data_IF_059874903377
#
_entry.id   IF_059874903377
#
_cell.length_a   1.000
_cell.length_b   1.000
_cell.length_c   1.000
_cell.angle_alpha   90.00
_cell.angle_beta   90.00
_cell.angle_gamma   90.00
#
_symmetry.space_group_name_H-M   'P 1'
#
loop_
_entity.id
_entity.type
_entity.pdbx_description
1 polymer ?
#
# COMPACT_ATOMS: atom_id res chain seq x y z
N UNK A 1 6.01 -4.23 -18.97
CA UNK A 1 7.03 -5.03 -18.41
C UNK A 1 6.82 -6.12 -17.10
N UNK A 2 6.99 -6.86 -17.51
CA UNK A 2 6.53 -8.26 -16.15
C UNK A 2 7.53 -8.45 -14.95
N UNK A 3 7.50 -8.71 -13.62
CA UNK A 3 8.28 -8.03 -12.32
C UNK A 3 9.03 -10.21 -12.87
N UNK A 4 9.86 -10.49 -12.67
CA UNK A 4 10.65 -11.33 -12.29
C UNK A 4 11.19 -11.64 -11.56
N UNK A 5 11.73 -12.90 -10.88
CA UNK A 5 12.31 -13.55 -9.85
C UNK A 5 14.16 -13.73 -10.26
N UNK A 6 14.82 -13.32 -9.53
CA UNK A 6 15.91 -13.21 -9.55
C UNK A 6 16.74 -14.27 -8.72
N UNK A 7 17.33 -15.66 -9.30
CA UNK A 7 17.65 -16.80 -8.03
C UNK A 7 19.30 -16.20 -8.20
N UNK A 8 19.72 -16.40 -7.17
CA UNK A 8 21.33 -16.78 -7.31
C UNK A 8 21.55 -18.11 -6.81
N UNK A 9 21.04 -18.17 -5.58
CA UNK A 9 21.55 -19.79 -4.58
C UNK A 9 19.60 -20.42 -4.47
N UNK A 10 19.97 -21.64 -3.50
CA UNK A 10 18.59 -21.69 -3.39
C UNK A 10 17.60 -21.07 -2.73
N UNK A 11 18.40 -20.64 -1.30
CA UNK A 11 18.13 -19.44 -0.69
C UNK A 11 18.06 -18.06 -0.71
N UNK A 12 18.64 -17.58 -2.23
CA UNK A 12 18.53 -16.26 -2.38
C UNK A 12 17.84 -15.65 -3.76
N UNK A 13 17.21 -14.74 -3.19
CA UNK A 13 16.20 -14.39 -4.76
C UNK A 13 15.94 -12.67 -4.38
N UNK A 14 15.86 -12.13 -5.67
CA UNK A 14 15.34 -10.78 -5.51
C UNK A 14 14.01 -11.07 -6.73
N UNK A 15 13.04 -9.97 -6.33
CA UNK A 15 12.13 -9.51 -7.22
C UNK A 15 12.41 -8.16 -7.95
N UNK A 16 12.69 -8.10 -8.90
CA UNK A 16 12.94 -7.33 -9.82
C UNK A 16 12.16 -7.27 -11.03
N UNK A 17 12.03 -5.74 -11.63
CA UNK A 17 11.25 -5.58 -12.65
C UNK A 17 12.53 -4.01 -13.78
N UNK A 18 12.30 -4.45 -15.15
CA UNK A 18 13.28 -4.07 -15.95
C UNK A 18 12.71 -3.04 -16.92
N UNK A 19 13.60 -2.14 -17.42
CA UNK A 19 13.09 -1.40 -18.96
C UNK A 19 14.38 -1.51 -19.49
N UNK A 20 14.67 -0.82 -20.81
CA UNK A 20 15.56 -0.78 -21.81
C UNK A 20 17.00 -0.04 -20.40
N UNK A 21 16.55 0.84 -19.76
CA UNK A 21 18.08 1.55 -18.72
C UNK A 21 18.26 1.64 -17.49
N UNK A 22 16.87 1.02 -17.34
CA UNK A 22 16.61 0.98 -15.68
C UNK A 22 16.13 -0.66 -14.84
N UNK A 23 16.40 -0.81 -13.72
CA UNK A 23 16.16 -2.08 -13.34
C UNK A 23 15.95 -1.49 -12.00
N UNK A 24 14.83 -2.34 -11.01
CA UNK A 24 14.42 -1.48 -9.69
C UNK A 24 13.86 -3.21 -9.23
N UNK A 25 14.54 -2.88 -7.78
CA UNK A 25 14.29 -3.68 -6.64
C UNK A 25 12.66 -3.45 -6.23
N UNK A 26 12.01 -4.31 -5.74
CA UNK A 26 10.20 -4.27 -5.11
C UNK A 26 10.65 -4.11 -3.74
N UNK A 27 10.68 -4.89 -3.62
CA UNK A 27 11.35 -5.22 -1.56
C UNK A 27 13.03 -5.76 -1.37
N UNK A 28 12.54 -6.08 -0.29
CA UNK A 28 13.83 -7.01 0.28
C UNK A 28 14.47 -8.15 -0.34
N UNK A 29 15.52 -8.31 -0.88
CA UNK A 29 16.16 -10.04 -1.34
C UNK A 29 15.10 -10.74 -0.11
N UNK A 30 15.27 -11.95 -0.79
CA UNK A 30 14.59 -13.45 -0.27
C UNK A 30 16.04 -13.73 0.09
N UNK A 31 16.39 -13.47 1.24
CA UNK A 31 18.35 -13.87 2.10
C UNK A 31 18.04 -14.08 3.67
N UNK A 32 18.97 -14.45 4.07
CA UNK A 32 19.12 -13.88 5.71
C UNK A 32 19.49 -12.28 5.33
N UNK A 33 18.40 -11.62 7.04
CA UNK A 33 18.67 -10.23 7.14
C UNK A 33 20.04 -9.54 7.08
N UNK A 34 20.86 -10.50 7.54
CA UNK A 34 22.31 -9.48 7.61
C UNK A 34 23.30 -10.15 5.94
N UNK A 35 22.49 -10.49 5.20
CA UNK A 35 23.29 -10.69 3.88
C UNK A 35 22.49 -9.69 3.04
N UNK A 36 21.11 -8.75 3.09
CA UNK A 36 20.53 -8.03 1.81
C UNK A 36 21.22 -7.16 1.29
N UNK A 37 21.97 -6.81 1.85
CA UNK A 37 22.27 -5.54 1.21
C UNK A 37 23.76 -6.12 0.26
N UNK A 38 24.09 -7.34 0.81
CA UNK A 38 25.65 -7.93 0.62
C UNK A 38 24.75 -8.34 -1.40
N UNK A 39 23.84 -8.77 -0.87
CA UNK A 39 22.86 -9.24 -2.69
C UNK A 39 22.41 -8.23 -3.18
N UNK A 40 22.10 -7.37 -2.73
CA UNK A 40 21.55 -6.12 -3.56
C UNK A 40 22.97 -5.54 -4.26
N UNK A 41 24.29 -5.54 -3.57
CA UNK A 41 25.40 -5.02 -3.97
C UNK A 41 25.80 -5.85 -4.91
N UNK A 42 26.06 -7.42 -5.20
CA UNK A 42 26.21 -8.09 -5.76
C UNK A 42 24.99 -8.49 -7.39
N UNK A 43 23.98 -8.32 -7.06
CA UNK A 43 22.81 -7.56 -8.01
C UNK A 43 23.13 -6.43 -8.67
N UNK A 44 23.86 -5.23 -8.35
CA UNK A 44 23.85 -4.42 -9.09
C UNK A 44 25.42 -4.15 -9.63
N UNK A 45 26.48 -5.02 -9.22
CA UNK A 45 27.34 -5.08 -9.99
C UNK A 45 27.18 -6.32 -11.31
N UNK A 46 26.33 -7.32 -11.36
CA UNK A 46 26.29 -7.88 -12.05
C UNK A 46 24.94 -6.71 -13.20
N UNK A 47 23.95 -6.51 -13.05
CA UNK A 47 23.38 -5.69 -13.70
C UNK A 47 24.31 -4.25 -14.51
N UNK A 48 24.95 -3.48 -13.81
CA UNK A 48 25.55 -2.98 -14.55
C UNK A 48 27.27 -3.29 -15.42
N UNK A 49 27.17 -4.73 -15.44
CA UNK A 49 27.82 -5.18 -16.71
C UNK A 49 27.13 -4.68 -18.22
N UNK A 50 26.05 -4.61 -18.16
CA UNK A 50 25.30 -4.20 -19.20
C UNK A 50 25.41 -2.24 -19.18
N UNK A 51 25.98 -1.89 -20.03
CA UNK A 51 26.50 -0.61 -20.57
C UNK A 51 25.44 -0.16 -20.56
N UNK A 52 24.28 -0.08 -21.24
CA UNK A 52 22.54 0.26 -21.18
C UNK A 52 21.98 0.77 -20.03
N UNK A 53 22.21 -0.07 -19.22
CA UNK A 53 21.85 0.27 -17.56
C UNK A 53 22.41 1.26 -16.60
N UNK A 54 21.46 2.49 -17.03
CA UNK A 54 22.14 3.36 -16.06
C UNK A 54 21.51 3.41 -14.40
N UNK A 55 20.51 2.85 -14.18
CA UNK A 55 20.03 3.00 -12.68
C UNK A 55 19.13 1.57 -12.09
N UNK A 56 19.75 1.27 -10.84
CA UNK A 56 18.97 0.32 -10.59
C UNK A 56 18.68 1.02 -9.30
N UNK A 57 17.37 1.11 -9.38
CA UNK A 57 16.27 1.20 -8.25
C UNK A 57 15.87 0.57 -7.08
N UNK A 58 16.28 0.69 -6.15
CA UNK A 58 15.96 -0.12 -4.28
C UNK A 58 14.56 0.62 -3.78
N UNK A 59 13.42 -0.24 -4.53
CA UNK A 59 12.08 0.14 -3.47
C UNK A 59 11.54 -0.45 -2.23
N UNK A 60 10.82 0.06 -1.68
CA UNK A 60 10.80 -0.37 -0.40
C UNK A 60 12.02 -0.91 0.45
N UNK A 61 12.59 -1.25 0.23
CA UNK A 61 13.80 -2.01 1.31
C UNK A 61 14.31 -1.73 2.23
N UNK A 62 14.57 -2.46 3.23
CA UNK A 62 14.43 -1.85 4.93
C UNK A 62 15.46 -1.16 5.12
N UNK A 63 15.14 -0.57 6.23
CA UNK A 63 15.97 0.70 6.11
C UNK A 63 17.13 0.54 6.92
N UNK A 64 17.55 -0.46 7.35
CA UNK A 64 18.70 -1.17 7.66
C UNK A 64 19.62 -1.21 6.45
N UNK A 65 19.40 -1.25 5.09
CA UNK A 65 20.16 -1.43 4.20
C UNK A 65 20.95 -0.58 3.37
N UNK A 66 19.86 0.68 3.58
CA UNK A 66 20.89 2.30 3.19
C UNK A 66 21.87 2.27 3.36
N UNK A 67 21.86 2.46 5.23
CA UNK A 67 23.37 2.69 5.91
C UNK A 67 24.52 1.70 5.34
N UNK A 68 24.43 0.46 5.31
CA UNK A 68 25.23 -0.48 4.69
C UNK A 68 25.84 -0.41 3.36
N UNK A 69 25.29 0.71 2.62
CA UNK A 69 25.18 0.30 0.76
C UNK A 69 25.97 2.13 0.90
N UNK A 70 25.45 2.85 1.39
CA UNK A 70 25.68 4.31 1.21
C UNK A 70 27.74 4.45 1.08
N UNK A 71 28.84 4.06 1.65
CA UNK A 71 29.54 3.81 1.52
C UNK A 71 30.71 2.69 0.82
N UNK A 72 29.32 2.44 -0.37
CA UNK A 72 30.52 1.11 -1.11
C UNK A 72 31.26 2.00 -2.03
N UNK A 73 32.23 1.13 -2.43
CA UNK A 73 33.58 1.48 -2.82
C UNK A 73 33.22 1.62 -4.07
N UNK A 74 32.33 0.56 -5.17
CA UNK A 74 32.30 0.33 -6.39
C UNK A 74 31.18 0.96 -7.09
N UNK A 75 30.05 1.55 -5.99
CA UNK A 75 28.90 1.57 -6.02
C UNK A 75 28.51 3.09 -5.96
N UNK A 76 27.76 4.34 -6.61
CA UNK A 76 27.11 5.28 -5.89
C UNK A 76 25.71 5.00 -5.56
N UNK A 77 26.07 5.16 -4.55
CA UNK A 77 24.43 5.21 -3.91
C UNK A 77 23.96 6.64 -3.56
N UNK A 78 22.97 6.87 -4.46
CA UNK A 78 22.23 8.12 -4.33
C UNK A 78 21.58 8.10 -2.92
N UNK A 79 21.16 9.73 -2.45
CA UNK A 79 20.52 10.08 -1.24
C UNK A 79 19.05 8.83 -1.48
N UNK A 80 18.45 9.05 -0.27
CA UNK A 80 17.09 8.31 0.04
C UNK A 80 16.09 9.44 -0.90
N UNK A 81 15.31 8.46 -1.27
CA UNK A 81 14.24 9.51 -2.03
C UNK A 81 12.66 9.70 -1.42
N UNK A 82 12.65 8.55 -1.09
CA UNK A 82 11.36 8.68 0.45
C UNK A 82 11.23 7.52 1.30
N UNK A 83 11.23 7.42 2.68
CA UNK A 83 10.77 6.57 3.33
C UNK A 83 9.80 6.33 3.83
N UNK A 84 8.95 5.23 3.97
CA UNK A 84 7.57 4.65 4.60
C UNK A 84 7.59 4.23 6.06
N UNK A 85 6.57 4.11 6.77
CA UNK A 85 6.28 3.65 8.02
C UNK A 85 5.17 2.70 7.64
N UNK A 86 5.39 1.22 7.91
CA UNK A 86 4.40 0.07 8.04
C UNK A 86 3.92 0.06 9.35
N UNK A 87 2.49 0.78 9.70
CA UNK A 87 1.66 0.61 10.61
C UNK A 87 0.48 -0.54 10.21
N UNK A 88 0.73 -1.41 11.52
CA UNK A 88 -0.20 -2.86 11.58
C UNK A 88 -1.08 -2.57 13.18
N UNK A 89 -2.08 -2.77 12.63
CA UNK A 89 -3.28 -2.83 13.91
C UNK A 89 -3.48 -4.33 14.21
N UNK A 90 -3.58 -4.11 15.82
CA UNK A 90 -3.44 -5.16 16.43
C UNK A 90 -5.57 -5.56 16.44
N UNK A 91 -5.92 -6.07 15.70
CA UNK A 91 -7.43 -6.30 15.84
C UNK A 91 -7.96 -6.66 16.70
N UNK A 92 -7.10 -7.71 18.08
CA UNK A 92 -7.91 -7.77 19.09
C UNK A 92 -8.22 -6.92 19.97
N UNK A 93 -7.04 -6.07 19.62
CA UNK A 93 -7.46 -4.30 20.72
C UNK A 93 -8.14 -3.61 20.32
N UNK A 94 -8.51 -3.48 18.68
CA UNK A 94 -9.50 -2.75 18.15
C UNK A 94 -10.99 -2.98 18.40
N UNK A 95 -11.60 -1.90 19.16
CA UNK A 95 -12.82 -1.70 19.66
C UNK A 95 -13.99 -0.91 18.56
N UNK A 96 -15.23 -1.32 17.86
CA UNK A 96 -15.78 -1.04 16.65
C UNK A 96 -16.24 0.02 17.73
N UNK A 97 -16.55 -0.04 19.42
CA UNK A 97 -17.61 1.06 19.74
C UNK A 97 -16.29 2.27 20.01
N UNK A 98 -14.84 1.84 19.70
CA UNK A 98 -14.10 3.27 19.44
C UNK A 98 -14.00 3.67 21.19
N UNK A 99 -14.04 2.99 22.16
CA UNK A 99 -14.23 4.14 23.94
C UNK A 99 -12.71 4.21 24.04
N UNK A 100 -13.34 5.56 25.31
CA UNK A 100 -12.42 6.49 25.55
C UNK A 100 -12.59 7.80 25.00
N UNK A 101 -12.02 8.42 25.30
CA UNK A 101 -11.99 10.31 25.23
C UNK A 101 -10.54 10.65 23.78
N UNK A 102 -9.96 9.98 23.47
CA UNK A 102 -9.30 10.30 22.12
C UNK A 102 -10.11 9.85 20.93
N UNK A 103 -10.82 8.67 21.25
CA UNK A 103 -11.30 8.09 19.80
C UNK A 103 -13.10 9.53 19.50
N UNK A 104 -13.16 10.49 20.79
CA UNK A 104 -14.74 11.11 20.36
C UNK A 104 -14.95 11.98 19.26
N UNK A 105 -13.92 12.41 18.40
CA UNK A 105 -14.10 12.89 17.49
C UNK A 105 -14.49 11.98 16.45
N UNK A 106 -13.83 10.66 16.55
CA UNK A 106 -14.26 9.60 15.23
C UNK A 106 -15.79 9.02 15.44
N UNK A 107 -16.22 9.11 16.87
CA UNK A 107 -17.27 8.71 17.53
C UNK A 107 -18.34 9.95 16.64
N UNK A 108 -18.07 11.12 16.59
CA UNK A 108 -19.27 12.11 16.56
C UNK A 108 -18.80 12.54 15.20
N UNK A 109 -17.93 12.57 14.44
CA UNK A 109 -18.07 12.09 12.70
C UNK A 109 -19.18 10.85 12.52
N UNK A 110 -18.47 9.96 12.83
CA UNK A 110 -19.18 8.71 12.31
C UNK A 110 -20.84 8.66 12.60
N UNK A 111 -21.37 9.35 14.13
CA UNK A 111 -22.71 9.55 14.30
C UNK A 111 -23.74 10.64 13.22
N UNK A 112 -22.50 12.14 13.36
CA UNK A 112 -23.01 12.81 12.40
C UNK A 112 -23.16 12.04 10.53
N UNK A 113 -22.47 11.54 10.09
CA UNK A 113 -22.63 10.89 9.15
C UNK A 113 -23.87 10.08 8.95
N UNK A 114 -24.05 9.53 9.46
CA UNK A 114 -25.28 8.54 9.95
C UNK A 114 -26.08 8.65 9.71
N UNK A 115 -26.45 9.95 10.47
CA UNK A 115 -27.62 11.41 10.67
C UNK A 115 -27.86 11.77 9.70
N UNK A 116 -27.04 11.90 8.30
CA UNK A 116 -26.84 12.66 7.46
C UNK A 116 -27.38 11.84 6.19
N UNK A 117 -26.99 10.93 5.76
CA UNK A 117 -26.99 10.06 5.39
C UNK A 117 -26.95 8.32 5.59
N UNK A 118 -28.03 7.60 4.34
CA UNK A 118 -28.31 6.92 4.46
C UNK A 118 -27.36 5.97 3.60
N UNK A 119 -26.32 4.79 4.21
CA UNK A 119 -24.94 4.20 3.74
C UNK A 119 -25.59 2.49 3.97
N UNK A 120 -24.84 2.29 2.79
CA UNK A 120 -24.53 0.66 3.08
C UNK A 120 -22.99 0.40 2.36
N UNK A 121 -22.54 -0.80 2.64
CA UNK A 121 -21.62 -1.83 2.21
C UNK A 121 -22.03 -2.85 1.38
N UNK A 122 -22.03 -3.12 0.34
CA UNK A 122 -22.34 -4.29 -1.10
C UNK A 122 -20.82 -4.97 -1.57
N UNK A 123 -20.91 -5.91 -1.78
CA UNK A 123 -20.26 -6.73 -2.87
C UNK A 123 -19.94 -6.48 -3.99
N UNK A 124 -18.53 -5.84 -4.66
CA UNK A 124 -18.14 -5.10 -6.46
C UNK A 124 -19.26 -5.72 -7.29
N UNK A 125 -19.88 -7.02 -7.03
CA UNK A 125 -20.38 -7.85 -7.82
C UNK A 125 -22.27 -7.17 -7.99
N UNK A 126 -22.48 -6.65 -6.75
CA UNK A 126 -23.51 -5.99 -6.79
C UNK A 126 -23.73 -4.59 -7.64
N UNK A 127 -22.74 -4.07 -7.79
CA UNK A 127 -22.69 -2.48 -8.65
C UNK A 127 -22.15 -2.88 -10.06
N UNK A 128 -22.74 -1.99 -11.24
CA UNK A 128 -22.52 -2.21 -12.21
C UNK A 128 -20.75 -1.81 -12.65
N UNK A 129 -19.92 -2.24 -13.10
CA UNK A 129 -18.40 -1.97 -13.32
C UNK A 129 -18.66 -0.61 -14.12
N UNK A 130 -19.43 -0.18 -15.00
CA UNK A 130 -19.42 1.21 -15.31
C UNK A 130 -19.39 2.44 -14.02
N UNK A 131 -20.20 1.72 -12.92
CA UNK A 131 -20.16 3.08 -12.01
C UNK A 131 -19.13 3.00 -11.16
N UNK A 132 -18.46 1.80 -11.15
CA UNK A 132 -17.33 1.61 -10.77
C UNK A 132 -15.87 2.31 -11.25
N UNK A 133 -15.78 2.33 -12.82
CA UNK A 133 -14.66 3.08 -13.44
C UNK A 133 -15.22 4.64 -12.91
N UNK A 134 -16.17 4.76 -12.78
CA UNK A 134 -16.95 6.30 -12.54
C UNK A 134 -16.10 7.18 -11.56
N UNK A 135 -16.44 6.01 -10.23
CA UNK A 135 -15.71 6.19 -8.78
C UNK A 135 -13.85 6.65 -9.16
N UNK A 136 -12.94 6.08 -10.04
CA UNK A 136 -11.91 5.85 -10.08
C UNK A 136 -11.60 7.26 -11.03
N UNK A 137 -12.38 7.56 -12.27
CA UNK A 137 -12.52 8.69 -13.01
C UNK A 137 -12.51 9.69 -12.19
N UNK A 138 -13.46 10.34 -11.49
CA UNK A 138 -13.89 10.87 -10.22
C UNK A 138 -12.78 11.61 -9.51
N UNK A 139 -12.22 10.33 -8.68
CA UNK A 139 -11.05 10.34 -7.90
C UNK A 139 -9.93 10.89 -8.55
N UNK A 140 -9.49 9.92 -9.59
CA UNK A 140 -8.39 10.97 -10.29
C UNK A 140 -8.38 12.38 -10.94
N UNK A 141 -9.74 12.62 -11.22
CA UNK A 141 -9.92 14.23 -11.17
C UNK A 141 -9.44 15.28 -10.26
N UNK A 142 -10.05 15.19 -9.11
CA UNK A 142 -9.54 15.49 -7.75
C UNK A 142 -8.52 15.49 -7.23
N UNK A 143 -7.80 14.36 -7.41
CA UNK A 143 -6.41 14.01 -7.07
C UNK A 143 -5.48 14.58 -7.89
N UNK A 144 -5.68 14.63 -9.46
CA UNK A 144 -4.56 15.72 -10.27
C UNK A 144 -4.69 17.01 -9.91
N UNK A 145 -6.05 17.50 -9.42
CA UNK A 145 -5.98 18.90 -9.18
C UNK A 145 -5.64 19.73 -7.71
N UNK A 146 -5.22 18.69 -6.72
CA UNK A 146 -4.78 18.53 -5.52
C UNK A 146 -2.98 18.15 -5.51
N UNK A 147 -2.82 17.20 -6.26
CA UNK A 147 -1.16 17.06 -6.68
C UNK A 147 -0.99 17.57 -8.01
N UNK A 148 0.12 17.60 -8.36
CA UNK A 148 1.03 18.12 -9.96
C UNK A 148 1.50 16.84 -10.24
N UNK A 149 1.85 15.46 -9.47
CA UNK A 149 1.90 14.44 -10.06
C UNK A 149 0.91 13.82 -10.56
N UNK A 150 1.95 12.81 -11.46
CA UNK A 150 0.69 12.10 -12.38
C UNK A 150 0.41 11.12 -11.20
N UNK A 151 -1.31 10.90 -11.21
CA UNK A 151 -2.27 9.67 -10.33
C UNK A 151 -1.99 8.24 -11.15
N UNK A 152 -1.59 7.23 -10.50
CA UNK A 152 -1.47 6.24 -11.00
C UNK A 152 -3.07 5.41 -10.67
N UNK A 153 -4.09 5.69 -11.49
CA UNK A 153 -5.10 5.21 -12.11
C UNK A 153 -5.42 3.70 -12.65
N UNK A 154 -5.02 3.41 -13.25
CA UNK A 154 -5.04 2.43 -13.95
C UNK A 154 -5.00 0.54 -13.64
N UNK A 155 -4.15 0.41 -12.12
CA UNK A 155 -4.26 -0.57 -11.28
C UNK A 155 -5.56 -0.90 -10.38
N UNK A 156 -6.66 -0.09 -10.65
CA UNK A 156 -7.62 0.42 -10.18
C UNK A 156 -8.81 0.08 -11.09
N UNK A 157 -8.80 0.63 -12.26
CA UNK A 157 -9.65 -0.23 -13.40
C UNK A 157 -9.11 -1.52 -13.80
N UNK A 158 -8.18 -2.16 -13.75
CA UNK A 158 -7.14 -3.38 -14.09
C UNK A 158 -8.31 -4.42 -12.98
N UNK A 159 -7.92 -3.88 -11.97
CA UNK A 159 -8.90 -4.44 -11.13
C UNK A 159 -10.44 -4.88 -11.11
N UNK A 160 -11.30 -3.77 -11.60
CA UNK A 160 -12.73 -3.64 -11.92
C UNK A 160 -13.15 -4.46 -13.06
N UNK A 161 -11.88 -4.15 -14.12
CA UNK A 161 -12.12 -5.11 -15.41
C UNK A 161 -11.90 -6.42 -15.47
N UNK A 162 -11.05 -7.43 -14.26
CA UNK A 162 -10.46 -8.45 -13.71
C UNK A 162 -11.58 -8.96 -12.56
N UNK A 163 -12.47 -8.53 -12.44
CA UNK A 163 -13.64 -8.80 -10.98
C UNK A 163 -12.72 -8.86 -10.09
N UNK A 164 -12.23 -7.82 -9.54
CA UNK A 164 -11.09 -8.10 -8.12
C UNK A 164 -10.19 -9.26 -7.71
N UNK A 165 -10.34 -9.87 -9.32
CA UNK A 165 -9.17 -11.46 -9.00
C UNK A 165 -8.32 -11.73 -8.37
N UNK A 166 -7.78 -12.20 -7.44
CA UNK A 166 -6.77 -12.08 -6.58
C UNK A 166 -6.86 -11.14 -5.70
N UNK A 167 -7.81 -10.90 -5.19
CA UNK A 167 -8.39 -10.13 -3.59
C UNK A 167 -9.35 -10.87 -3.05
N UNK A 168 -9.62 -11.16 -1.33
CA UNK A 168 -9.93 -11.85 -1.01
C UNK A 168 -11.62 -11.09 -0.79
N UNK A 169 -11.92 -9.60 -0.71
CA UNK A 169 -12.74 -9.27 -0.65
C UNK A 169 -12.57 -7.72 -1.45
N UNK A 170 -13.73 -7.57 -2.29
CA UNK A 170 -13.81 -5.87 -2.65
C UNK A 170 -15.45 -5.63 -2.49
N UNK A 171 -15.44 -4.17 -1.73
CA UNK A 171 -16.38 -3.83 -0.71
C UNK A 171 -16.85 -2.24 -1.41
N UNK A 172 -17.80 -2.06 -1.85
CA UNK A 172 -18.48 -1.08 -2.56
C UNK A 172 -19.41 0.18 -1.28
N UNK A 173 -18.84 0.86 -1.21
CA UNK A 173 -19.93 1.88 -0.67
C UNK A 173 -20.26 2.97 -1.40
N UNK A 174 -22.33 2.53 -0.24
CA UNK A 174 -23.41 3.02 -1.23
C UNK A 174 -24.16 3.80 -0.37
N UNK A 175 -24.06 5.61 -0.72
CA UNK A 175 -24.26 6.59 -0.07
C UNK A 175 -25.47 7.16 -0.53
N UNK A 176 -26.74 6.87 -0.18
CA UNK A 176 -28.03 7.47 -0.78
C UNK A 176 -28.23 7.20 -1.99
N UNK A 177 -28.07 5.58 -2.20
CA UNK A 177 -28.17 4.87 -2.97
C UNK A 177 -27.51 4.73 -4.25
N UNK A 178 -26.41 5.88 -4.20
CA UNK A 178 -25.27 5.74 -5.00
C UNK A 178 -24.17 5.31 -4.91
N UNK A 179 -23.05 4.49 -5.54
CA UNK A 179 -21.89 4.39 -5.36
C UNK A 179 -20.59 5.06 -5.38
N UNK A 180 -20.09 5.24 -3.81
CA UNK A 180 -19.25 6.33 -3.94
C UNK A 180 -17.97 6.20 -3.34
N UNK A 181 -17.48 5.11 -3.47
CA UNK A 181 -16.38 4.32 -2.81
C UNK A 181 -16.09 2.70 -3.25
N UNK A 182 -14.84 1.98 -3.12
CA UNK A 182 -14.64 0.79 -2.52
C UNK A 182 -12.80 0.77 -2.45
N UNK A 183 -13.03 -0.32 -1.18
CA UNK A 183 -12.09 -1.13 -0.76
C UNK A 183 -11.80 -2.44 -1.26
N UNK A 184 -10.46 -3.01 -1.06
CA UNK A 184 -10.51 -4.39 -1.99
C UNK A 184 -9.17 -4.14 -1.04
N UNK A 185 -8.83 -6.05 -0.37
CA UNK A 185 -8.06 -6.69 -0.03
C UNK A 185 -7.80 -8.08 -0.05
N UNK A 186 -6.40 -8.43 0.66
CA UNK A 186 -6.66 -9.85 0.88
C UNK A 186 -5.57 -9.98 1.84
N UNK A 187 -5.90 -11.50 2.27
CA UNK A 187 -5.12 -12.36 3.65
C UNK A 187 -3.86 -12.64 2.73
N UNK A 188 -2.40 -11.99 3.83
CA UNK A 188 -1.27 -11.75 3.84
C UNK A 188 -0.46 -13.62 3.73
N UNK A 189 -0.44 -13.45 2.56
CA UNK A 189 0.36 -14.90 2.28
C UNK A 189 1.51 -15.30 2.77
N UNK A 190 2.00 -16.16 3.65
CA UNK A 190 2.61 -17.02 4.43
C UNK A 190 2.73 -16.24 6.07
N UNK A 191 1.50 -15.39 6.27
CA UNK A 191 1.02 -14.91 7.39
C UNK A 191 -0.09 -14.77 7.85
N UNK A 192 -0.48 -16.03 8.41
CA UNK A 192 -1.93 -16.53 8.23
C UNK A 192 -2.67 -15.28 9.40
N UNK A 193 -3.92 -14.92 9.60
CA UNK A 193 -4.40 -14.28 10.71
C UNK A 193 -4.08 -12.86 9.92
N UNK A 194 -3.50 -12.06 9.20
CA UNK A 194 -3.38 -11.26 8.69
C UNK A 194 -3.64 -10.52 7.61
N UNK A 195 -4.27 -9.41 7.45
CA UNK A 195 -5.40 -8.65 6.44
C UNK A 195 -4.57 -7.78 5.40
N UNK A 196 -4.21 -7.52 4.37
CA UNK A 196 -3.81 -6.16 3.79
C UNK A 196 -4.72 -5.62 3.02
N UNK A 197 -5.05 -4.02 3.20
CA UNK A 197 -5.82 -3.28 3.04
C UNK A 197 -5.15 -3.05 1.65
N UNK A 198 -5.24 -3.60 0.42
CA UNK A 198 -4.53 -2.75 -0.63
C UNK A 198 -5.36 -1.37 -1.43
N UNK A 199 -6.00 -1.46 -1.78
CA UNK A 199 -6.87 -0.29 -2.33
C UNK A 199 -8.22 0.32 -1.70
N UNK A 200 -7.93 1.49 -2.14
CA UNK A 200 -8.99 2.10 -1.37
C UNK A 200 -9.64 3.52 -2.06
N UNK A 201 -10.42 4.08 -2.67
CA UNK A 201 -10.66 5.18 -3.16
C UNK A 201 -12.53 5.27 -3.05
N UNK A 202 -12.51 6.52 -2.98
CA UNK A 202 -13.53 7.17 -2.78
C UNK A 202 -14.12 8.69 -3.33
N UNK A 203 -15.41 8.84 -3.55
CA UNK A 203 -15.73 10.61 -3.25
C UNK A 203 -15.73 11.51 -2.63
N UNK A 204 -14.17 11.98 -2.72
CA UNK A 204 -13.66 13.21 -2.08
C UNK A 204 -14.86 14.91 -1.45
N UNK A 205 -15.65 14.43 -2.27
CA UNK A 205 -16.87 15.33 -2.31
C UNK A 205 -17.86 15.07 -0.97
N UNK A 206 -17.86 13.86 -0.23
CA UNK A 206 -18.59 13.36 0.92
C UNK A 206 -17.53 13.83 1.76
N UNK A 207 -17.81 14.42 2.65
CA UNK A 207 -17.47 14.96 4.04
C UNK A 207 -17.50 13.62 4.98
N UNK A 208 -16.19 13.39 5.84
CA UNK A 208 -16.23 12.21 6.59
C UNK A 208 -15.88 10.76 5.89
N UNK A 209 -16.43 10.86 4.54
CA UNK A 209 -16.89 9.09 3.65
C UNK A 209 -15.07 8.44 4.13
N UNK A 210 -14.31 9.11 3.85
CA UNK A 210 -12.87 8.19 4.11
C UNK A 210 -12.66 7.71 5.47
N UNK A 211 -13.13 7.95 5.99
CA UNK A 211 -13.86 7.85 7.86
C UNK A 211 -14.21 6.56 7.86
N UNK A 212 -15.24 6.76 6.96
CA UNK A 212 -16.78 5.76 7.41
C UNK A 212 -15.91 4.33 6.59
N UNK A 213 -15.44 4.29 5.38
CA UNK A 213 -15.01 3.75 4.56
C UNK A 213 -13.60 2.85 5.74
N UNK A 214 -13.29 3.08 6.25
CA UNK A 214 -12.36 2.77 6.86
C UNK A 214 -12.76 1.88 8.20
N UNK A 215 -13.06 2.89 8.90
CA UNK A 215 -14.28 2.05 10.17
C UNK A 215 -14.84 0.93 9.70
N UNK A 216 -15.74 0.74 8.69
CA UNK A 216 -16.37 -0.48 8.01
C UNK A 216 -15.68 -1.47 7.77
N UNK A 217 -14.13 -0.83 7.06
CA UNK A 217 -13.30 -2.09 6.82
C UNK A 217 -12.97 -2.74 8.38
N UNK A 218 -12.65 -1.96 9.12
CA UNK A 218 -12.01 -2.48 10.60
C UNK A 218 -13.24 -3.17 11.19
N UNK A 219 -14.68 -2.84 10.88
CA UNK A 219 -15.36 -3.72 11.49
C UNK A 219 -15.29 -4.93 10.95
N UNK A 220 -15.71 -5.01 9.35
CA UNK A 220 -15.45 -6.20 8.64
C UNK A 220 -14.05 -7.04 8.62
N UNK A 221 -13.07 -6.63 9.00
CA UNK A 221 -11.58 -7.09 8.87
C UNK A 221 -11.97 -8.08 10.55
N UNK A 222 -12.05 -7.24 11.71
CA UNK A 222 -12.32 -8.00 12.60
C UNK A 222 -13.42 -9.03 12.91
N UNK A 223 -14.29 -8.89 12.06
CA UNK A 223 -15.73 -9.92 12.37
C UNK A 223 -15.54 -10.81 11.50
N UNK A 224 -14.48 -11.17 10.53
CA UNK A 224 -13.65 -12.05 10.04
C UNK A 224 -12.58 -12.70 10.51
N UNK A 225 -12.74 -12.37 12.00
CA UNK A 225 -11.66 -12.97 12.37
C UNK A 225 -10.14 -12.64 12.36
N UNK A 226 -9.61 -11.91 11.65
CA UNK A 226 -8.44 -11.31 11.56
C UNK A 226 -7.41 -10.97 12.59
N UNK A 227 -6.19 -11.04 13.05
CA UNK A 227 -5.45 -10.95 14.31
C UNK A 227 -5.03 -9.40 13.80
N UNK A 228 -4.66 -9.10 12.79
CA UNK A 228 -3.80 -7.95 12.35
C UNK A 228 -4.24 -7.86 10.97
N UNK A 229 -3.76 -6.10 10.80
CA UNK A 229 -4.42 -5.27 9.90
C UNK A 229 -3.34 -4.78 9.38
N UNK A 230 -2.16 -5.05 7.95
CA UNK A 230 -1.28 -4.30 7.65
C UNK A 230 -2.01 -3.01 6.71
N UNK A 231 -1.81 -2.02 6.94
CA UNK A 231 -2.54 -0.70 6.69
C UNK A 231 -1.60 -0.20 5.37
N UNK A 232 -0.71 -0.98 5.21
CA UNK A 232 0.61 -0.25 3.91
C UNK A 232 1.27 0.70 4.89
N UNK A 233 2.31 0.71 4.28
CA UNK A 233 3.50 1.72 4.05
C UNK A 233 3.30 2.84 3.62
N UNK A 234 2.94 3.97 4.64
CA UNK A 234 3.06 5.13 4.15
C UNK A 234 4.16 6.58 4.87
N UNK A 235 3.94 7.64 3.95
CA UNK A 235 4.44 8.81 4.68
C UNK A 235 4.13 9.31 5.79
N UNK A 236 4.49 10.68 6.35
CA UNK A 236 3.62 11.29 7.29
C UNK A 236 2.16 12.23 7.09
N UNK A 237 2.69 11.93 5.72
CA UNK A 237 1.12 13.12 5.99
C UNK A 237 -0.22 11.81 5.86
N UNK A 238 -0.35 10.72 5.08
CA UNK A 238 -0.84 9.45 5.47
C UNK A 238 -1.11 9.01 6.09
N UNK A 239 0.03 8.51 7.00
CA UNK A 239 0.38 8.02 8.46
C UNK A 239 -0.39 8.80 9.60
N UNK A 240 -0.24 9.79 9.35
CA UNK A 240 -0.97 10.80 10.24
C UNK A 240 -2.77 10.31 10.94
N UNK A 241 -3.19 9.63 9.80
CA UNK A 241 -4.51 9.29 9.47
C UNK A 241 -4.61 8.13 10.30
N UNK A 242 -3.21 6.88 9.55
CA UNK A 242 -4.01 5.87 10.18
C UNK A 242 -3.18 5.49 11.98
N UNK A 243 -2.53 6.43 12.23
CA UNK A 243 -1.92 6.44 13.88
C UNK A 243 -3.35 6.59 14.38
N UNK A 244 -4.61 7.32 14.37
CA UNK A 244 -5.80 7.60 15.11
C UNK A 244 -5.67 6.57 15.51
N UNK A 245 -5.45 5.33 14.93
CA UNK A 245 -5.93 4.15 15.52
C UNK A 245 -5.09 3.16 15.96
N UNK A 246 -4.26 3.76 17.02
CA UNK A 246 -2.59 3.56 17.51
C UNK A 246 -2.53 2.03 16.75
N UNK A 247 -1.78 1.95 15.74
CA UNK A 247 -0.85 0.89 15.08
C UNK A 247 0.54 0.77 15.62
N UNK A 248 0.94 -0.24 15.45
CA UNK A 248 2.40 -0.09 16.23
C UNK A 248 2.98 -0.64 14.79
N UNK A 249 4.34 0.39 14.46
CA UNK A 249 5.08 0.64 13.34
C UNK A 249 5.91 -0.82 13.48
N UNK A 250 5.63 -1.99 12.26
CA UNK A 250 5.99 -3.27 12.66
C UNK A 250 7.42 -3.03 11.67
N UNK A 251 7.76 -2.09 10.59
CA UNK A 251 8.76 -2.08 9.55
C UNK A 251 8.56 -0.71 9.23
N UNK A 252 10.35 0.26 8.57
CA UNK A 252 10.48 1.29 7.81
C UNK A 252 11.15 0.88 6.86
N UNK A 253 10.73 1.08 5.55
CA UNK A 253 11.42 0.93 4.41
C UNK A 253 12.06 2.26 3.17
N UNK A 254 13.00 2.26 2.81
CA UNK A 254 13.90 3.53 2.14
C UNK A 254 13.79 2.63 0.76
N UNK A 255 13.87 4.11 -0.24
CA UNK A 255 13.50 4.10 -1.75
C UNK A 255 14.60 5.21 -1.96
N UNK A 256 15.79 4.76 -2.72
CA UNK A 256 17.45 4.79 -3.34
C UNK A 256 17.24 4.50 -4.80
N UNK A 257 18.31 5.23 -4.99
CA UNK A 257 19.19 4.85 -6.44
C UNK A 257 20.26 4.05 -6.05
N UNK A 258 20.79 3.28 -6.94
CA UNK A 258 22.10 3.18 -6.95
C UNK A 258 22.28 3.08 -8.38
N UNK A 259 23.71 4.07 -9.05
CA UNK A 259 24.49 3.88 -10.66
C UNK A 259 25.91 3.33 -10.16
N UNK A 260 26.58 3.26 -11.38
CA UNK A 260 28.26 2.47 -11.31
C UNK A 260 29.07 3.92 -11.24
N UNK A 261 29.78 3.82 -10.63
CA UNK A 261 30.81 4.81 -9.97
C UNK A 261 31.73 5.04 -11.45
#
# INVERSE_FOLDING_TARGET
DVPIFVQWTDDSSILVHHSKSEWRIWSDPVSKEEDMAERIEEFGMEVFKNKDIKVLWCGDVSETIYPKLKNNKLLKVNDIYYSLSWPVLDMFKYDSLLPGGHFKDIRNAKSKFYREHKAEVVNFDKVEKKLLHAIVDEWKNVALKKQKEDVYDLKYHKAIDNDFKGFLTARVFVVDGNPVGFNAGYEVVNSPGRFAGIMGIQDYSINELSLILWLEDLDWIKNAGYEKLDMQGDEEGGLKFKMQFHPVIERKTDTFSIIKK
#
